data_IF_862296722997
#
_entry.id   IF_862296722997
#
_cell.length_a   1.000
_cell.length_b   1.000
_cell.length_c   1.000
_cell.angle_alpha   90.00
_cell.angle_beta   90.00
_cell.angle_gamma   90.00
#
_symmetry.space_group_name_H-M   'P 1'
#
loop_
_entity.id
_entity.type
_entity.pdbx_description
1 polymer ?
#
# COMPACT_ATOMS: atom_id res chain seq x y z
N UNK A 1 -6.98 -18.73 -2.86
CA UNK A 1 -6.76 -17.06 -2.13
C UNK A 1 -7.05 -16.81 -3.04
N UNK A 2 -7.53 -15.06 -2.83
CA UNK A 2 -7.89 -14.08 -3.67
C UNK A 2 -7.31 -13.09 -3.64
N UNK A 3 -6.49 -12.22 -4.93
CA UNK A 3 -6.07 -11.29 -5.12
C UNK A 3 -6.94 -10.36 -5.55
N UNK A 4 -7.12 -9.20 -5.10
CA UNK A 4 -7.80 -7.94 -5.76
C UNK A 4 -7.25 -6.88 -5.81
N UNK A 5 -7.65 -6.26 -7.12
CA UNK A 5 -6.85 -4.58 -7.50
C UNK A 5 -8.03 -3.91 -7.55
N UNK A 6 -7.98 -2.62 -6.26
CA UNK A 6 -8.81 -1.50 -6.34
C UNK A 6 -8.13 -0.58 -7.27
N UNK A 7 -8.89 -0.20 -8.02
CA UNK A 7 -8.80 1.44 -8.70
C UNK A 7 -9.76 2.29 -8.69
N UNK A 8 -9.76 3.39 -9.39
CA UNK A 8 -10.56 4.48 -9.37
C UNK A 8 -10.17 5.53 -10.33
N UNK A 9 -11.41 6.21 -10.57
CA UNK A 9 -10.56 7.60 -11.13
C UNK A 9 -10.39 8.89 -10.14
N UNK A 10 -9.46 9.47 -10.03
CA UNK A 10 -9.03 10.38 -9.33
C UNK A 10 -8.08 10.01 -8.07
N UNK A 11 -7.65 11.18 -6.82
CA UNK A 11 -6.17 10.74 -5.91
C UNK A 11 -7.48 10.27 -4.78
N UNK A 12 -8.36 10.34 -4.75
CA UNK A 12 -9.07 11.01 -3.52
C UNK A 12 -9.44 9.58 -2.37
N UNK A 13 -9.86 9.81 -1.33
CA UNK A 13 -9.70 9.55 -0.53
C UNK A 13 -10.94 8.00 -0.22
N UNK A 14 -12.02 8.28 -1.46
CA UNK A 14 -12.89 6.79 -1.69
C UNK A 14 -11.90 5.27 -1.69
N UNK A 15 -10.64 5.39 -2.63
CA UNK A 15 -10.07 4.17 -2.36
C UNK A 15 -9.30 3.78 -1.63
N UNK A 16 -8.50 4.51 -0.84
CA UNK A 16 -8.24 4.43 0.83
C UNK A 16 -9.55 3.93 1.93
N UNK A 17 -10.95 4.74 2.25
CA UNK A 17 -11.96 4.31 2.66
C UNK A 17 -12.40 2.75 2.57
N UNK A 18 -12.58 2.69 1.52
CA UNK A 18 -13.20 1.34 1.15
C UNK A 18 -12.12 0.44 0.93
N UNK A 19 -10.98 0.44 1.23
CA UNK A 19 -9.84 -0.65 1.47
C UNK A 19 -10.26 -0.77 2.80
N UNK A 20 -9.98 0.06 3.37
CA UNK A 20 -10.17 0.25 5.16
C UNK A 20 -11.11 -0.52 5.50
N UNK A 21 -12.73 -0.42 4.94
CA UNK A 21 -13.37 -1.16 5.31
C UNK A 21 -13.48 -2.88 5.22
N UNK A 22 -12.97 -3.13 3.77
CA UNK A 22 -12.69 -4.55 3.46
C UNK A 22 -11.62 -5.08 4.41
N UNK A 23 -10.81 -4.57 4.83
CA UNK A 23 -9.93 -4.65 5.97
C UNK A 23 -10.83 -4.89 6.94
N UNK A 24 -11.17 -3.99 7.80
CA UNK A 24 -12.28 -4.11 9.11
C UNK A 24 -12.82 -5.26 8.90
N UNK A 25 -13.39 -5.27 7.74
CA UNK A 25 -14.86 -6.45 7.93
C UNK A 25 -13.80 -8.00 7.78
N UNK A 26 -13.01 -8.26 7.23
CA UNK A 26 -12.01 -9.52 7.04
C UNK A 26 -11.68 -9.72 8.72
N UNK A 27 -11.11 -8.60 9.16
CA UNK A 27 -10.50 -8.51 10.85
C UNK A 27 -11.45 -9.19 11.40
N UNK A 28 -12.90 -8.68 11.23
CA UNK A 28 -13.60 -9.02 12.61
C UNK A 28 -14.15 -10.35 12.11
N UNK A 29 -13.88 -10.86 11.19
CA UNK A 29 -14.71 -12.41 10.08
C UNK A 29 -13.42 -13.36 11.13
N UNK A 30 -12.19 -12.61 11.81
CA UNK A 30 -11.55 -13.63 11.70
C UNK A 30 -10.33 -13.76 10.68
N UNK A 31 -10.68 -13.54 9.36
CA UNK A 31 -10.00 -13.91 7.86
C UNK A 31 -8.79 -13.07 8.47
N UNK A 32 -7.56 -13.76 7.56
CA UNK A 32 -6.17 -13.03 6.92
C UNK A 32 -6.29 -12.27 5.88
N UNK A 33 -5.33 -11.00 5.77
CA UNK A 33 -5.74 -10.06 5.31
C UNK A 33 -4.90 -9.78 5.00
N UNK A 34 -4.21 -9.36 3.65
CA UNK A 34 -2.99 -8.36 3.38
C UNK A 34 -3.56 -7.20 2.50
N UNK A 35 -2.66 -6.07 2.68
CA UNK A 35 -2.91 -5.06 1.74
C UNK A 35 -1.69 -4.34 1.26
N UNK A 36 -1.72 -4.37 -0.08
CA UNK A 36 -0.33 -3.66 -0.57
C UNK A 36 -0.63 -2.06 -1.06
N UNK A 37 0.11 -1.14 -1.34
CA UNK A 37 0.15 0.02 -1.99
C UNK A 37 1.39 0.25 -2.69
N UNK A 38 1.94 -0.35 -3.72
CA UNK A 38 3.24 -0.25 -4.36
C UNK A 38 3.80 0.95 -4.15
N UNK A 39 3.12 1.97 -4.28
CA UNK A 39 3.36 3.47 -4.72
C UNK A 39 2.63 4.05 -4.34
N UNK A 40 3.31 5.24 -3.71
CA UNK A 40 2.68 6.77 -2.76
C UNK A 40 3.07 7.60 -2.87
N UNK A 41 2.49 8.91 -3.56
CA UNK A 41 2.76 9.95 -3.27
C UNK A 41 2.01 11.42 -2.35
N UNK A 42 2.57 12.08 -2.35
CA UNK A 42 2.71 12.97 -1.10
C UNK A 42 2.50 11.79 0.52
N UNK A 43 4.04 11.60 0.36
CA UNK A 43 4.60 11.00 1.42
C UNK A 43 4.93 11.72 2.56
N UNK A 44 4.31 11.85 3.86
CA UNK A 44 5.14 12.99 5.01
C UNK A 44 5.58 12.10 5.89
N UNK A 45 7.06 12.23 5.69
CA UNK A 45 7.49 11.50 7.44
C UNK A 45 7.30 11.96 8.73
N UNK A 46 6.44 13.29 8.60
CA UNK A 46 6.27 14.51 9.95
C UNK A 46 5.05 13.35 10.18
N UNK A 47 4.34 13.10 9.53
CA UNK A 47 2.70 13.16 9.55
C UNK A 47 2.14 11.56 8.42
N UNK A 48 3.12 10.60 9.26
CA UNK A 48 2.74 9.15 8.45
C UNK A 48 1.13 8.86 8.48
N UNK A 49 0.47 8.91 9.97
CA UNK A 49 -0.52 8.61 10.38
C UNK A 49 -1.30 9.80 9.36
N UNK A 50 -1.25 10.45 8.72
CA UNK A 50 -2.29 10.91 7.69
C UNK A 50 -2.11 10.50 6.00
N UNK A 51 -1.04 9.98 5.96
CA UNK A 51 -0.46 9.25 4.38
C UNK A 51 -1.79 8.29 4.51
N UNK A 52 -2.11 7.78 3.43
CA UNK A 52 -2.83 6.27 2.88
C UNK A 52 -1.73 5.13 3.26
N UNK A 53 -0.80 4.68 3.52
CA UNK A 53 0.40 3.99 4.16
C UNK A 53 0.18 3.95 5.35
N UNK A 54 0.12 4.95 5.77
CA UNK A 54 -0.08 5.37 7.81
C UNK A 54 -1.58 4.37 7.81
N UNK A 55 -3.11 5.00 7.01
CA UNK A 55 -4.20 5.06 7.53
C UNK A 55 -4.28 3.57 6.88
N UNK A 56 -3.73 2.90 6.15
CA UNK A 56 -3.64 1.49 6.03
C UNK A 56 -3.10 0.24 6.74
N UNK A 57 -2.08 0.99 7.40
CA UNK A 57 -0.85 0.26 8.40
C UNK A 57 -2.14 0.41 9.72
N UNK A 58 -2.33 1.76 9.86
CA UNK A 58 -3.94 1.59 11.38
C UNK A 58 -4.84 0.78 10.80
N UNK A 59 -5.60 0.27 9.99
CA UNK A 59 -6.37 -0.72 9.67
C UNK A 59 -5.91 -1.57 9.98
N UNK A 60 -4.53 -1.99 9.76
CA UNK A 60 -4.06 -3.66 9.51
C UNK A 60 -3.76 -3.69 11.21
N UNK A 61 -3.69 -2.88 12.14
CA UNK A 61 -3.55 -2.50 13.54
C UNK A 61 -1.99 -3.19 13.57
N UNK A 62 -0.95 -2.74 12.33
CA UNK A 62 0.30 -3.00 12.27
C UNK A 62 1.27 -1.00 12.87
N UNK A 63 2.25 -1.27 13.23
CA UNK A 63 2.82 0.19 13.58
C UNK A 63 3.27 0.82 12.54
N UNK A 64 3.64 2.57 12.36
CA UNK A 64 4.18 2.70 11.68
C UNK A 64 5.95 2.56 11.49
N UNK A 65 6.41 1.57 11.36
CA UNK A 65 7.59 1.71 11.21
C UNK A 65 8.13 1.48 10.34
N UNK A 66 9.52 1.86 9.89
CA UNK A 66 10.18 1.98 8.33
C UNK A 66 9.84 0.52 7.68
N UNK A 67 10.62 -0.45 8.59
CA UNK A 67 9.74 -2.03 8.10
C UNK A 67 8.40 -1.60 7.39
N UNK A 68 7.61 -1.50 7.88
CA UNK A 68 6.06 -1.70 7.62
C UNK A 68 5.74 -0.86 6.57
N UNK A 69 5.89 -0.17 6.67
CA UNK A 69 5.76 1.64 5.76
C UNK A 69 6.57 0.82 4.33
N UNK A 70 7.29 -0.01 4.56
CA UNK A 70 8.25 -0.22 2.92
C UNK A 70 7.70 -1.57 2.41
N UNK A 71 7.32 -2.56 3.46
CA UNK A 71 6.69 -3.72 3.26
C UNK A 71 5.46 -3.29 2.11
N UNK A 72 4.04 -2.22 2.55
CA UNK A 72 3.31 -1.32 2.15
C UNK A 72 3.64 -1.18 0.76
N UNK A 73 4.30 0.02 0.84
CA UNK A 73 4.87 0.84 -0.06
C UNK A 73 6.30 1.22 -0.23
N UNK A 74 6.63 0.34 -0.93
CA UNK A 74 8.46 0.54 -1.10
C UNK A 74 9.00 1.98 -2.02
N UNK A 75 7.80 2.37 -2.83
CA UNK A 75 8.20 3.54 -3.99
C UNK A 75 7.53 4.77 -3.21
N UNK A 76 8.09 5.56 -2.84
CA UNK A 76 7.24 6.88 -1.72
C UNK A 76 8.14 7.97 -2.15
N UNK A 77 6.76 9.22 -2.93
CA UNK A 77 6.92 10.33 -3.11
C UNK A 77 6.58 11.44 -2.37
N UNK A 78 7.06 12.46 -2.16
CA UNK A 78 6.81 13.60 -1.46
C UNK A 78 5.33 14.31 -1.75
N UNK A 79 5.82 14.44 -2.85
CA UNK A 79 5.28 15.31 -4.48
C UNK A 79 3.88 15.01 -4.20
N UNK A 80 2.28 15.60 -3.85
CA UNK A 80 1.02 14.83 -4.18
C UNK A 80 0.86 14.80 -5.53
N UNK A 81 1.06 14.73 -6.22
CA UNK A 81 1.66 14.81 -7.68
C UNK A 81 1.16 13.47 -8.55
N UNK A 82 0.84 13.07 -9.51
CA UNK A 82 0.69 11.56 -10.30
C UNK A 82 2.18 10.77 -10.08
N UNK A 83 2.31 9.58 -9.88
CA UNK A 83 3.54 8.81 -9.80
C UNK A 83 4.66 9.27 -10.60
N UNK A 84 4.42 9.55 -12.10
CA UNK A 84 5.31 9.51 -13.19
C UNK A 84 5.99 10.95 -12.88
N UNK A 85 5.31 12.22 -12.29
CA UNK A 85 5.51 13.41 -12.66
C UNK A 85 5.82 13.71 -11.15
N UNK A 86 5.87 13.03 -10.53
CA UNK A 86 6.31 12.99 -9.10
C UNK A 86 8.09 12.37 -8.90
N UNK A 87 7.60 11.27 -9.67
CA UNK A 87 9.19 10.11 -9.68
C UNK A 87 10.23 11.37 -10.37
N UNK A 88 9.49 12.53 -11.64
CA UNK A 88 10.79 12.85 -12.52
C UNK A 88 11.02 14.19 -11.77
N UNK A 89 10.24 14.70 -11.02
CA UNK A 89 10.71 15.67 -10.21
C UNK A 89 11.59 15.73 -8.91
N UNK A 90 11.51 14.24 -8.42
CA UNK A 90 12.39 14.00 -7.33
C UNK A 90 13.54 13.16 -7.52
N UNK A 91 13.69 12.93 -8.87
CA UNK A 91 15.10 12.19 -9.47
C UNK A 91 14.84 11.22 -9.18
N UNK A 92 13.63 10.17 -9.46
CA UNK A 92 13.87 8.67 -8.79
C UNK A 92 12.84 8.02 -10.17
N UNK A 93 13.37 6.69 -10.11
CA UNK A 93 13.03 6.35 -11.43
C UNK A 93 11.87 4.72 -10.82
N UNK A 94 10.82 4.80 -11.20
CA UNK A 94 10.41 3.30 -10.75
C UNK A 94 10.33 2.51 -12.31
N UNK A 95 11.08 1.01 -11.95
CA UNK A 95 11.27 0.48 -12.88
C UNK A 95 10.22 -0.69 -12.81
N UNK A 96 9.06 -0.65 -14.06
CA UNK A 96 8.19 -1.26 -14.17
C UNK A 96 8.28 -3.37 -13.78
N UNK A 97 9.24 -3.72 -14.25
CA UNK A 97 10.03 -5.34 -13.86
C UNK A 97 10.04 -5.11 -12.08
N UNK A 98 10.57 -4.40 -11.59
CA UNK A 98 10.74 -4.12 -10.03
C UNK A 98 9.34 -4.03 -9.61
N UNK A 99 8.60 -3.35 -10.22
CA UNK A 99 7.12 -3.21 -9.43
C UNK A 99 6.07 -4.31 -9.48
N UNK A 100 6.45 -5.37 -10.77
CA UNK A 100 5.57 -6.38 -11.15
C UNK A 100 6.16 -7.90 -10.07
N UNK A 101 7.58 -7.78 -9.76
CA UNK A 101 8.34 -8.69 -8.79
C UNK A 101 7.92 -8.52 -7.29
N UNK A 102 7.41 -6.80 -7.07
CA UNK A 102 7.35 -7.03 -5.40
C UNK A 102 5.66 -7.40 -5.17
N UNK A 103 5.11 -7.19 -6.30
CA UNK A 103 3.48 -7.56 -6.03
C UNK A 103 3.62 -9.56 -6.46
N UNK A 104 4.20 -9.91 -6.69
CA UNK A 104 4.37 -11.01 -7.20
C UNK A 104 4.61 -11.75 -5.92
N UNK A 105 6.03 -11.18 -5.41
CA UNK A 105 6.45 -11.68 -4.10
C UNK A 105 5.67 -11.68 -2.89
N UNK A 106 4.49 -10.56 -2.75
CA UNK A 106 4.04 -10.33 -1.54
C UNK A 106 2.49 -11.17 -1.53
N UNK A 107 1.75 -11.46 -3.17
CA UNK A 107 1.45 -12.42 -3.30
C UNK A 107 1.30 -13.76 -3.02
N UNK A 108 2.66 -14.40 -3.32
CA UNK A 108 3.44 -15.66 -3.14
C UNK A 108 3.64 -15.76 -1.54
N UNK A 109 3.96 -14.85 -1.11
CA UNK A 109 4.02 -14.89 0.51
C UNK A 109 3.13 -15.44 1.23
N UNK A 110 2.01 -14.67 1.37
CA UNK A 110 0.46 -14.80 1.65
C UNK A 110 -0.18 -15.87 1.19
N UNK A 111 0.33 -16.68 -0.02
CA UNK A 111 -0.18 -17.99 -0.29
C UNK A 111 0.44 -19.19 -0.05
N UNK A 112 1.55 -19.10 0.76
CA UNK A 112 2.70 -19.79 1.56
C UNK A 112 2.78 -20.07 3.36
N UNK A 113 2.21 -18.93 3.44
CA UNK A 113 1.46 -18.50 4.60
C UNK A 113 0.32 -19.11 5.31
N UNK A 114 -0.58 -19.19 4.28
CA UNK A 114 -1.91 -20.29 4.22
C UNK A 114 -1.88 -21.55 4.16
N UNK A 115 -0.68 -21.96 3.59
CA UNK A 115 -0.10 -23.69 3.55
C UNK A 115 0.12 -24.16 4.74
N UNK A 116 0.26 -23.15 5.84
CA UNK A 116 0.84 -23.78 7.22
C UNK A 116 -0.24 -24.05 7.61
#
# INVERSE_FOLDING_TARGET
MNAFFVTGSGTDVGKTFIISKIVNKALKLNKKISVIKPIISGFNKKKISDTDTGILLKVLKKKCTDKNIKSLSPWRFKLPLSPDIAARLEDKNIVFSDLVDFCKKRIKKLCEKKQK
#
